data_IF_027081560838
#
_entry.id   IF_027081560838
#
_cell.length_a   1.000
_cell.length_b   1.000
_cell.length_c   1.000
_cell.angle_alpha   90.00
_cell.angle_beta   90.00
_cell.angle_gamma   90.00
#
_symmetry.space_group_name_H-M   'P 1'
#
loop_
_entity.id
_entity.type
_entity.pdbx_description
1 polymer ?
#
# COMPACT_ATOMS: atom_id res chain seq x y z
N UNK A 1 11.54 42.82 16.84
CA UNK A 1 11.83 42.55 15.69
C UNK A 1 13.20 42.97 15.13
N UNK A 2 13.91 42.34 14.17
CA UNK A 2 15.16 43.46 13.89
C UNK A 2 15.01 43.88 12.69
N UNK A 3 15.54 45.01 12.48
CA UNK A 3 15.26 46.43 11.80
C UNK A 3 16.91 46.21 10.87
N UNK A 4 16.62 45.60 9.44
CA UNK A 4 17.63 45.64 8.35
C UNK A 4 17.23 47.00 7.73
N UNK A 5 18.51 47.27 7.25
CA UNK A 5 17.84 48.56 6.43
C UNK A 5 17.89 48.35 4.58
N UNK A 6 18.42 46.64 4.54
CA UNK A 6 18.45 46.59 3.22
C UNK A 6 17.00 45.56 3.14
N UNK A 7 15.84 46.12 2.30
CA UNK A 7 14.90 45.03 2.22
C UNK A 7 15.06 44.11 1.91
N UNK A 8 16.25 43.46 0.95
CA UNK A 8 16.68 42.39 0.22
C UNK A 8 17.27 41.10 1.53
N UNK A 9 18.19 41.77 2.39
CA UNK A 9 18.48 41.02 3.25
C UNK A 9 17.70 40.47 3.96
N UNK A 10 16.72 41.49 4.88
CA UNK A 10 15.40 41.29 5.35
C UNK A 10 14.51 40.11 4.75
N UNK A 11 14.33 39.74 3.26
CA UNK A 11 14.07 39.11 2.92
C UNK A 11 14.41 37.68 2.75
N UNK A 12 15.43 37.79 2.84
CA UNK A 12 16.80 36.54 2.26
C UNK A 12 17.04 35.88 4.03
N UNK A 13 16.59 36.72 4.78
CA UNK A 13 16.78 36.25 6.61
C UNK A 13 15.29 35.32 6.67
N UNK A 14 13.86 36.29 6.63
CA UNK A 14 13.34 35.74 6.76
C UNK A 14 12.66 34.21 5.94
N UNK A 15 13.29 34.44 4.45
CA UNK A 15 13.20 33.05 3.87
C UNK A 15 14.14 31.86 4.45
N UNK A 16 15.09 32.32 5.14
CA UNK A 16 16.27 31.24 5.87
C UNK A 16 15.64 30.57 7.26
N UNK A 17 14.74 31.52 7.81
CA UNK A 17 13.97 31.50 9.02
C UNK A 17 12.69 30.17 8.56
N UNK A 18 12.30 30.57 7.92
CA UNK A 18 11.55 29.83 7.35
C UNK A 18 11.73 28.02 6.90
N UNK A 19 12.60 28.13 6.23
CA UNK A 19 13.26 26.60 5.97
C UNK A 19 14.16 26.00 6.97
N UNK A 20 14.36 27.13 8.16
CA UNK A 20 14.99 26.11 9.37
C UNK A 20 13.72 25.94 10.19
N UNK A 21 12.85 26.34 10.09
CA UNK A 21 11.51 25.85 10.51
C UNK A 21 10.50 24.60 9.79
N UNK A 22 10.44 24.70 8.91
CA UNK A 22 10.63 23.59 8.07
C UNK A 22 11.35 22.69 8.04
N UNK A 23 12.46 22.56 7.91
CA UNK A 23 13.54 21.81 7.82
C UNK A 23 13.65 20.68 9.36
N UNK A 24 13.27 21.38 9.91
CA UNK A 24 13.23 21.39 12.19
C UNK A 24 12.25 20.67 12.18
N UNK A 25 10.66 21.01 11.31
CA UNK A 25 9.16 20.30 11.12
C UNK A 25 9.74 18.75 11.00
N UNK A 26 10.83 18.61 9.81
CA UNK A 26 10.64 17.31 8.80
C UNK A 26 11.90 16.53 9.66
N UNK A 27 12.76 17.13 10.83
CA UNK A 27 13.75 16.17 11.72
C UNK A 27 12.85 15.96 12.89
N UNK A 28 11.83 16.56 13.49
CA UNK A 28 10.99 16.42 14.84
C UNK A 28 10.05 14.70 14.40
N UNK A 29 9.70 14.81 12.92
CA UNK A 29 8.77 13.71 12.36
C UNK A 29 9.65 12.27 12.12
N UNK A 30 10.84 12.82 11.37
CA UNK A 30 11.98 11.79 11.16
C UNK A 30 12.62 11.19 12.15
N UNK A 31 12.78 11.71 13.10
CA UNK A 31 13.25 11.65 14.68
C UNK A 31 12.05 11.03 15.49
N UNK A 32 11.09 11.16 15.28
CA UNK A 32 9.98 11.09 16.07
C UNK A 32 9.80 11.40 17.48
N UNK A 33 10.31 12.60 17.60
CA UNK A 33 10.50 13.50 18.31
C UNK A 33 9.15 14.25 18.58
N UNK A 34 7.77 13.96 19.97
CA UNK A 34 6.45 14.71 19.79
C UNK A 34 6.96 15.67 19.94
N UNK A 35 7.55 16.21 21.26
CA UNK A 35 8.13 17.56 21.98
C UNK A 35 8.33 18.68 20.76
N UNK A 36 9.55 18.31 20.22
CA UNK A 36 10.00 19.12 19.17
C UNK A 36 8.82 19.41 18.15
N UNK A 37 8.09 18.28 17.87
CA UNK A 37 6.97 18.59 16.92
C UNK A 37 5.88 19.37 17.18
N UNK A 38 6.04 19.66 18.39
CA UNK A 38 4.58 20.64 19.11
C UNK A 38 5.25 22.21 19.09
N UNK A 39 6.60 22.11 19.19
CA UNK A 39 7.55 23.69 19.50
C UNK A 39 7.58 24.01 18.00
N UNK A 40 7.83 23.37 16.74
CA UNK A 40 7.57 23.32 15.55
C UNK A 40 6.20 24.01 15.09
N UNK A 41 5.28 23.25 15.21
CA UNK A 41 3.75 24.10 14.83
C UNK A 41 3.70 24.78 15.08
N UNK A 42 4.18 25.11 16.89
CA UNK A 42 3.79 26.26 17.37
C UNK A 42 4.62 27.44 16.43
N UNK A 43 5.48 27.70 16.13
CA UNK A 43 6.27 28.09 15.27
C UNK A 43 6.07 28.34 13.53
N UNK A 44 5.45 27.22 12.96
CA UNK A 44 5.37 26.97 11.62
C UNK A 44 3.53 27.72 11.34
N UNK A 45 2.70 27.86 12.53
CA UNK A 45 1.55 28.66 12.45
C UNK A 45 1.39 30.16 11.41
N UNK A 46 2.20 30.82 12.32
CA UNK A 46 2.39 32.03 11.75
C UNK A 46 3.08 32.29 10.42
N UNK A 47 3.74 31.75 10.05
CA UNK A 47 4.45 31.62 8.46
C UNK A 47 3.12 30.69 7.37
N UNK A 48 2.58 30.00 8.19
CA UNK A 48 1.14 29.31 7.19
C UNK A 48 0.30 30.25 6.79
N UNK A 49 -0.41 31.20 7.74
CA UNK A 49 -1.10 32.25 7.78
C UNK A 49 -0.35 33.64 6.88
N UNK A 50 1.02 33.46 7.11
CA UNK A 50 1.46 34.75 6.20
C UNK A 50 1.58 34.36 4.67
N UNK A 51 1.71 33.04 4.67
CA UNK A 51 1.65 32.53 3.19
C UNK A 51 0.48 32.09 2.61
N UNK A 52 -1.17 32.10 2.86
CA UNK A 52 -2.66 32.71 2.53
C UNK A 52 -2.57 30.75 1.96
N UNK A 53 -2.68 29.65 3.23
CA UNK A 53 -2.16 28.87 3.38
C UNK A 53 -3.74 28.26 4.14
N UNK A 54 -4.82 28.97 3.23
CA UNK A 54 -5.95 29.16 4.54
C UNK A 54 -6.60 27.61 5.11
N UNK A 55 -6.18 26.48 4.24
CA UNK A 55 -7.13 25.68 4.64
C UNK A 55 -5.70 24.57 5.98
N UNK A 56 -5.26 25.10 5.74
CA UNK A 56 -3.86 25.18 7.18
C UNK A 56 -3.98 25.82 8.00
N UNK A 57 -4.00 26.82 7.54
CA UNK A 57 -4.03 27.81 8.72
C UNK A 57 -5.14 27.85 9.67
N UNK A 58 -6.31 27.45 9.15
CA UNK A 58 -7.39 27.02 9.94
C UNK A 58 -6.90 25.57 10.61
N UNK A 59 -6.57 24.65 10.07
CA UNK A 59 -6.94 23.34 11.00
C UNK A 59 -5.54 23.07 11.93
N UNK A 60 -4.52 23.59 11.96
CA UNK A 60 -3.11 23.61 12.62
C UNK A 60 -3.39 23.70 13.53
N UNK A 61 -3.97 24.96 14.14
CA UNK A 61 -4.24 25.76 15.69
C UNK A 61 -5.20 24.62 16.21
N UNK A 62 -5.88 24.22 15.46
CA UNK A 62 -7.41 22.78 15.96
C UNK A 62 -6.06 21.86 16.23
N UNK A 63 -5.28 21.35 15.71
CA UNK A 63 -4.51 20.20 15.63
C UNK A 63 -3.45 20.67 17.02
N UNK A 64 -3.08 21.06 16.69
CA UNK A 64 -1.72 21.66 17.99
C UNK A 64 -2.58 21.71 19.19
N UNK A 65 -3.54 22.31 19.51
CA UNK A 65 -4.83 22.31 21.01
C UNK A 65 -5.13 20.93 21.04
N UNK A 66 -5.75 20.36 20.32
CA UNK A 66 -5.83 18.84 20.48
C UNK A 66 -4.63 17.87 21.37
N UNK A 67 -3.04 18.20 19.86
CA UNK A 67 -1.98 17.25 20.27
C UNK A 67 -1.40 18.03 21.84
N UNK A 68 -1.60 18.97 22.61
CA UNK A 68 -0.99 19.56 23.60
C UNK A 68 -2.20 19.06 24.65
N UNK A 69 -3.50 19.12 24.18
CA UNK A 69 -4.43 18.89 25.59
C UNK A 69 -4.65 16.97 25.89
N UNK A 70 -3.80 16.63 25.11
CA UNK A 70 -3.70 14.93 25.07
C UNK A 70 -3.19 14.74 26.53
N UNK A 71 -2.51 15.10 26.66
CA UNK A 71 -1.39 14.88 28.17
C UNK A 71 -2.41 14.82 29.12
N UNK A 72 -3.82 15.55 29.34
CA UNK A 72 -4.61 15.94 30.27
C UNK A 72 -5.59 15.06 30.01
N UNK A 73 -6.12 14.98 28.79
CA UNK A 73 -7.36 13.91 28.10
C UNK A 73 -7.51 13.13 28.15
N UNK A 74 -6.06 12.73 27.55
CA UNK A 74 -5.81 10.65 27.52
C UNK A 74 -3.85 10.75 27.78
N UNK A 75 -3.91 9.92 28.84
CA UNK A 75 -2.18 10.35 29.41
C UNK A 75 -1.29 8.98 28.43
N UNK A 76 -2.64 8.30 28.75
CA UNK A 76 -2.48 6.64 27.92
C UNK A 76 -1.93 6.87 26.52
N UNK A 77 -2.61 7.77 25.54
CA UNK A 77 -2.36 7.96 24.66
C UNK A 77 -0.88 9.16 24.50
N UNK A 78 -0.76 10.08 25.24
CA UNK A 78 0.72 10.85 25.26
C UNK A 78 1.89 10.20 25.51
N UNK A 79 1.44 9.34 26.33
CA UNK A 79 3.01 8.25 26.89
C UNK A 79 3.28 7.67 25.35
N UNK A 80 2.37 6.98 24.51
CA UNK A 80 2.84 6.24 23.15
C UNK A 80 3.51 7.27 22.24
N UNK A 81 2.84 8.25 22.08
CA UNK A 81 3.33 9.90 21.54
C UNK A 81 4.56 10.19 21.87
N UNK A 82 4.82 10.09 23.23
CA UNK A 82 6.21 10.65 23.80
C UNK A 82 7.39 9.58 23.13
N UNK A 83 6.74 8.01 23.19
CA UNK A 83 7.68 7.49 22.71
C UNK A 83 7.66 6.72 21.67
N UNK A 84 7.35 7.98 20.60
CA UNK A 84 7.90 8.18 19.23
C UNK A 84 6.72 7.47 18.38
N UNK A 85 5.62 6.66 18.83
CA UNK A 85 4.79 5.90 18.50
C UNK A 85 3.42 6.68 17.31
N UNK A 86 3.39 7.89 17.04
CA UNK A 86 2.63 8.84 16.70
C UNK A 86 3.27 9.15 15.05
N UNK A 87 4.50 8.24 14.74
CA UNK A 87 4.95 8.08 13.22
C UNK A 87 5.21 6.95 13.03
N UNK A 88 5.58 6.47 11.92
CA UNK A 88 5.74 4.89 11.18
C UNK A 88 7.07 4.85 10.80
N UNK A 89 7.37 3.67 11.41
CA UNK A 89 9.02 3.62 11.06
C UNK A 89 8.83 1.84 10.22
N UNK A 90 9.98 1.97 9.21
CA UNK A 90 9.78 0.76 8.37
C UNK A 90 11.26 -0.01 8.89
N UNK A 91 11.98 0.83 9.30
CA UNK A 91 13.76 0.22 9.40
C UNK A 91 14.31 0.53 10.90
N UNK A 92 15.22 0.31 11.40
CA UNK A 92 15.33 0.48 12.71
C UNK A 92 16.40 1.61 12.95
N UNK A 93 16.13 2.80 11.90
CA UNK A 93 17.40 3.65 11.75
C UNK A 93 16.71 5.04 12.56
N UNK A 94 17.69 5.75 13.37
CA UNK A 94 16.89 6.82 14.09
C UNK A 94 16.40 7.83 12.95
N UNK A 95 16.15 8.32 12.08
CA UNK A 95 16.17 8.98 10.51
C UNK A 95 14.88 8.47 10.29
N UNK A 96 14.40 7.49 10.00
CA UNK A 96 13.85 6.72 9.16
C UNK A 96 11.72 6.93 9.14
N UNK A 97 12.17 7.53 10.06
CA UNK A 97 10.11 7.84 10.93
C UNK A 97 9.36 8.31 9.61
N UNK A 98 8.37 8.24 9.23
CA UNK A 98 7.50 9.36 8.10
C UNK A 98 6.29 9.10 8.80
N UNK A 99 5.74 10.07 8.53
CA UNK A 99 3.87 10.01 8.91
C UNK A 99 3.16 9.14 8.00
N UNK A 100 2.48 9.12 8.92
CA UNK A 100 1.50 7.67 8.79
C UNK A 100 0.42 7.63 7.34
N UNK A 101 0.50 9.13 6.86
CA UNK A 101 -0.07 9.23 5.79
C UNK A 101 0.78 8.66 4.44
N UNK A 102 2.07 9.28 4.39
CA UNK A 102 3.09 9.07 4.08
C UNK A 102 3.35 7.69 3.73
N UNK A 103 3.28 6.74 4.65
CA UNK A 103 3.56 4.94 4.64
C UNK A 103 3.19 4.67 3.04
N UNK A 104 3.71 3.58 3.17
CA UNK A 104 3.29 3.04 0.84
C UNK A 104 2.09 1.90 1.99
N UNK A 105 1.40 1.42 0.76
CA UNK A 105 -0.03 0.45 1.18
C UNK A 105 0.77 -0.72 2.23
N UNK A 106 0.08 -1.37 2.89
CA UNK A 106 -0.02 -2.44 3.21
C UNK A 106 0.52 -3.58 2.22
N UNK A 107 1.71 -4.71 1.87
CA UNK A 107 1.52 -5.76 1.15
C UNK A 107 0.34 -6.26 0.85
N UNK A 108 -0.92 -6.66 1.95
CA UNK A 108 -2.07 -6.83 1.96
C UNK A 108 -2.99 -5.87 0.89
N UNK A 109 -2.97 -4.60 1.41
CA UNK A 109 -3.55 -3.47 0.75
C UNK A 109 -3.47 -3.38 -1.03
N UNK A 110 -2.23 -3.98 -1.25
CA UNK A 110 -1.14 -3.57 -2.65
C UNK A 110 -1.73 -4.97 -3.21
N UNK A 111 -1.65 -6.11 -2.58
CA UNK A 111 -2.28 -7.36 -3.16
C UNK A 111 -4.13 -7.41 -3.47
N UNK A 112 -4.94 -6.44 -2.86
CA UNK A 112 -6.32 -6.52 -3.08
C UNK A 112 -6.69 -5.55 -4.23
N UNK A 113 -5.47 -4.90 -4.07
CA UNK A 113 -5.46 -3.77 -5.08
C UNK A 113 -5.24 -4.31 -6.63
N UNK A 114 -4.18 -5.36 -6.65
CA UNK A 114 -3.29 -5.59 -7.99
C UNK A 114 -4.79 -6.92 -8.41
N UNK A 115 -5.70 -7.53 -7.18
CA UNK A 115 -6.28 -8.48 -7.87
C UNK A 115 -7.65 -7.50 -8.39
N UNK A 116 -8.03 -6.45 -7.98
CA UNK A 116 -9.19 -5.78 -8.76
C UNK A 116 -8.64 -5.18 -9.91
N UNK A 117 -7.35 -4.87 -9.93
CA UNK A 117 -6.38 -4.33 -11.25
C UNK A 117 -6.79 -5.29 -12.06
N UNK A 118 -6.03 -6.57 -12.17
CA UNK A 118 -6.34 -7.19 -12.85
C UNK A 118 -7.84 -8.04 -13.85
N UNK A 119 -8.80 -8.26 -12.74
CA UNK A 119 -10.64 -8.39 -12.54
C UNK A 119 -10.89 -7.34 -14.08
N UNK A 120 -10.20 -5.53 -14.07
CA UNK A 120 -11.00 -4.93 -14.89
C UNK A 120 -10.20 -5.12 -16.36
N UNK A 121 -8.65 -5.53 -15.92
CA UNK A 121 -7.77 -5.68 -16.92
C UNK A 121 -8.15 -7.00 -17.90
N UNK A 122 -8.17 -8.05 -17.22
CA UNK A 122 -8.48 -9.21 -17.80
C UNK A 122 -9.74 -9.83 -18.33
N UNK A 123 -11.06 -9.92 -17.07
CA UNK A 123 -11.84 -10.44 -17.16
C UNK A 123 -12.77 -9.30 -17.81
N UNK A 124 -12.35 -7.94 -17.70
CA UNK A 124 -13.69 -6.93 -18.12
C UNK A 124 -13.16 -6.55 -19.07
N UNK A 125 -12.16 -5.82 -19.36
CA UNK A 125 -11.78 -5.36 -20.69
C UNK A 125 -10.92 -6.50 -21.76
N UNK A 126 -10.17 -7.63 -21.20
CA UNK A 126 -9.92 -8.54 -21.95
C UNK A 126 -10.79 -9.60 -23.04
N UNK A 127 -12.43 -9.09 -22.53
CA UNK A 127 -13.11 -9.80 -23.30
C UNK A 127 -14.66 -8.96 -23.65
N UNK A 128 -13.58 -7.89 -24.35
CA UNK A 128 -14.32 -6.52 -25.33
C UNK A 128 -14.98 -7.00 -26.16
N UNK A 129 -14.09 -8.23 -27.06
CA UNK A 129 -14.86 -7.96 -28.25
C UNK A 129 -16.29 -9.54 -28.05
N UNK A 130 -16.06 -9.75 -27.06
CA UNK A 130 -17.16 -10.94 -26.92
C UNK A 130 -18.61 -10.20 -26.50
N UNK A 131 -19.46 -10.25 -27.04
CA UNK A 131 -20.97 -9.64 -26.55
C UNK A 131 -21.84 -9.83 -25.58
N UNK A 132 -21.79 -10.79 -24.96
CA UNK A 132 -21.90 -11.19 -23.13
C UNK A 132 -21.09 -11.87 -22.84
N UNK A 133 -20.07 -11.19 -22.03
CA UNK A 133 -18.61 -12.73 -21.52
C UNK A 133 -19.79 -12.78 -19.81
N UNK A 134 -19.32 -13.88 -19.92
CA UNK A 134 -19.30 -14.45 -18.71
C UNK A 134 -18.33 -14.25 -17.61
N UNK A 135 -18.86 -13.16 -16.67
CA UNK A 135 -18.12 -12.96 -16.00
C UNK A 135 -17.64 -13.71 -14.75
N UNK A 136 -16.47 -13.56 -13.97
CA UNK A 136 -15.89 -14.57 -12.31
C UNK A 136 -16.76 -14.06 -11.44
N UNK A 137 -16.93 -14.52 -10.56
CA UNK A 137 -17.34 -13.82 -9.16
C UNK A 137 -16.51 -12.46 -8.38
N UNK A 138 -16.79 -11.67 -8.09
CA UNK A 138 -16.01 -10.81 -7.98
C UNK A 138 -15.36 -10.36 -6.35
N UNK A 139 -16.03 -12.03 -5.79
CA UNK A 139 -15.76 -11.83 -4.74
C UNK A 139 -14.14 -12.43 -4.08
N UNK A 140 -13.54 -13.14 -5.08
CA UNK A 140 -12.27 -13.40 -5.25
C UNK A 140 -10.69 -12.22 -6.21
N UNK A 141 -11.70 -11.40 -6.53
CA UNK A 141 -10.77 -10.38 -7.37
C UNK A 141 -10.65 -8.88 -6.38
N UNK A 142 -10.86 -9.46 -4.75
CA UNK A 142 -10.64 -8.01 -3.94
C UNK A 142 -11.85 -7.24 -3.91
N UNK A 143 -13.17 -7.77 -3.92
CA UNK A 143 -14.11 -7.03 -3.85
C UNK A 143 -15.15 -8.23 -2.40
N UNK A 144 -15.63 -7.35 -1.81
CA UNK A 144 -16.33 -7.86 -0.55
C UNK A 144 -18.03 -7.37 -1.03
N UNK A 145 -18.82 -8.86 -0.98
CA UNK A 145 -20.45 -8.85 -1.19
C UNK A 145 -20.93 -7.85 0.37
N UNK A 146 -21.47 -6.81 0.20
CA UNK A 146 -22.26 -6.40 1.18
C UNK A 146 -23.25 -6.81 0.44
N UNK A 147 -24.49 -5.92 1.76
CA UNK A 147 -26.19 -6.84 1.47
C UNK A 147 -26.64 -6.87 0.08
N UNK A 148 -26.51 -5.64 -0.51
CA UNK A 148 -27.26 -5.15 -2.20
C UNK A 148 -26.25 -4.98 -2.78
N UNK A 149 -24.73 -4.65 -2.46
CA UNK A 149 -23.75 -3.95 -2.95
C UNK A 149 -22.54 -4.66 -2.80
N UNK A 150 -21.24 -4.46 -3.86
CA UNK A 150 -20.17 -4.73 -3.96
C UNK A 150 -18.97 -3.53 -3.71
N UNK A 151 -18.45 -3.75 -2.72
CA UNK A 151 -17.42 -2.92 -2.22
C UNK A 151 -16.03 -3.07 -2.56
N UNK A 152 -14.70 -2.34 -2.47
CA UNK A 152 -13.50 -2.89 -2.69
C UNK A 152 -13.03 -3.15 -1.14
N UNK A 153 -12.94 -4.33 -1.05
CA UNK A 153 -11.76 -4.70 0.18
C UNK A 153 -10.58 -4.74 0.07
N UNK A 154 -10.54 -3.28 1.14
CA UNK A 154 -9.17 -2.60 1.34
C UNK A 154 -8.21 -3.07 1.70
N UNK A 155 -8.04 -3.77 2.76
CA UNK A 155 -7.63 -4.57 3.68
C UNK A 155 -8.22 -5.88 4.28
N UNK A 156 -7.52 -7.04 4.54
CA UNK A 156 -7.42 -7.95 5.29
C UNK A 156 -6.94 -8.32 6.24
N UNK A 157 -5.85 -7.39 6.45
CA UNK A 157 -5.31 -7.08 7.85
C UNK A 157 -6.20 -6.47 8.86
N UNK A 158 -5.96 -6.46 10.05
CA UNK A 158 -7.17 -5.82 10.94
C UNK A 158 -6.38 -4.12 10.93
N UNK A 159 -7.19 -3.18 11.81
CA UNK A 159 -6.40 -1.85 11.58
C UNK A 159 -4.85 -1.76 12.22
N UNK A 160 -3.96 -0.88 12.23
CA UNK A 160 -2.67 -0.60 12.65
C UNK A 160 -3.10 -0.20 14.23
N UNK A 161 -4.24 0.28 14.66
CA UNK A 161 -4.30 0.34 16.21
C UNK A 161 -4.69 -0.92 16.82
N UNK A 162 -5.48 -1.87 16.16
CA UNK A 162 -5.33 -3.47 16.48
C UNK A 162 -4.36 -4.00 17.25
N UNK A 163 -3.33 -3.88 16.17
CA UNK A 163 -1.98 -4.68 16.49
C UNK A 163 -0.75 -4.13 17.41
N UNK A 164 -1.48 -3.16 17.83
CA UNK A 164 -0.29 -2.53 18.86
C UNK A 164 -0.52 -2.88 20.08
N UNK A 165 -1.87 -3.44 20.51
CA UNK A 165 -1.74 -4.42 21.63
C UNK A 165 -1.03 -5.15 22.02
N UNK A 166 -0.11 -6.11 20.84
CA UNK A 166 0.25 -7.46 20.81
C UNK A 166 1.68 -6.88 20.86
N UNK A 167 2.24 -5.96 21.22
CA UNK A 167 3.50 -5.48 21.47
C UNK A 167 3.91 -5.09 23.03
N UNK A 168 2.92 -5.00 23.85
CA UNK A 168 3.08 -4.90 25.08
C UNK A 168 3.08 -6.47 26.00
N UNK A 169 4.08 -7.17 25.68
CA UNK A 169 4.57 -8.46 26.45
C UNK A 169 5.69 -7.98 27.31
N UNK A 170 5.29 -8.20 28.84
CA UNK A 170 6.47 -8.36 29.87
C UNK A 170 7.04 -9.28 30.06
N UNK A 171 8.98 -9.14 29.78
CA UNK A 171 9.42 -10.51 29.90
C UNK A 171 9.62 -11.06 30.85
N UNK A 172 8.41 -10.65 32.15
CA UNK A 172 8.58 -11.45 33.38
C UNK A 172 8.39 -12.98 33.27
N UNK A 173 8.96 -13.98 33.87
CA UNK A 173 9.07 -14.96 34.39
C UNK A 173 8.20 -15.61 35.32
N UNK A 174 8.21 -15.01 36.37
CA UNK A 174 6.60 -15.66 37.02
C UNK A 174 5.57 -14.51 37.25
N UNK A 175 4.71 -14.61 38.45
CA UNK A 175 3.44 -14.04 38.00
C UNK A 175 3.81 -12.61 38.91
N UNK A 176 3.61 -11.42 37.47
CA UNK A 176 3.82 -9.99 38.24
C UNK A 176 2.56 -9.52 38.94
N UNK A 177 2.55 -8.48 39.95
CA UNK A 177 1.13 -8.02 40.25
C UNK A 177 0.91 -6.77 39.17
N UNK A 178 -0.17 -6.28 39.37
CA UNK A 178 -0.27 -5.07 38.60
C UNK A 178 0.34 -3.84 38.63
N UNK A 179 0.10 -3.07 37.83
CA UNK A 179 -0.46 -3.18 36.39
C UNK A 179 0.30 -3.82 34.95
N UNK A 180 0.00 -4.87 34.99
CA UNK A 180 0.48 -5.66 33.87
C UNK A 180 -0.52 -6.40 33.01
N UNK A 181 -0.97 -5.72 31.79
CA UNK A 181 -1.66 -6.32 30.65
C UNK A 181 -1.95 -7.35 29.97
N UNK A 182 -1.52 -8.42 30.60
CA UNK A 182 -1.51 -9.39 29.65
C UNK A 182 -2.99 -10.08 29.87
N UNK A 183 -2.98 -10.24 27.93
CA UNK A 183 -4.34 -10.69 27.83
C UNK A 183 -4.63 -12.33 28.56
N UNK A 184 -5.69 -13.08 28.89
CA UNK A 184 -5.99 -14.55 29.47
C UNK A 184 -5.57 -15.42 28.08
N UNK A 185 -4.72 -16.52 28.51
CA UNK A 185 -4.21 -17.61 27.43
C UNK A 185 -5.58 -18.00 26.95
N UNK A 186 -5.65 -17.65 25.55
CA UNK A 186 -6.54 -18.56 24.62
C UNK A 186 -6.15 -20.11 24.46
N UNK A 187 -6.92 -21.06 24.34
CA UNK A 187 -6.91 -22.21 24.59
C UNK A 187 -5.98 -22.78 22.99
N UNK A 188 -4.77 -23.77 23.31
CA UNK A 188 -4.05 -23.80 21.62
C UNK A 188 -4.69 -24.32 20.88
N UNK A 189 -4.62 -23.55 19.60
CA UNK A 189 -5.57 -23.85 18.49
C UNK A 189 -4.91 -25.16 17.67
N UNK A 190 -5.82 -26.62 17.11
CA UNK A 190 -5.01 -27.60 16.53
C UNK A 190 -4.30 -27.26 15.75
N UNK A 191 -2.34 -27.91 16.06
CA UNK A 191 -1.75 -28.10 15.16
C UNK A 191 -1.70 -28.50 13.51
N UNK A 192 -1.91 -27.73 13.06
CA UNK A 192 -2.04 -27.99 11.44
C UNK A 192 -0.87 -28.51 10.90
N UNK A 193 -1.23 -30.13 10.77
CA UNK A 193 -0.09 -30.69 10.43
C UNK A 193 0.71 -29.95 9.20
N UNK A 194 2.11 -29.49 9.72
CA UNK A 194 2.39 -29.44 8.54
C UNK A 194 3.39 -30.06 7.53
N UNK A 195 2.27 -30.42 6.59
CA UNK A 195 3.79 -31.10 5.26
C UNK A 195 4.84 -31.31 4.96
N UNK A 196 5.38 -32.18 5.22
CA UNK A 196 7.50 -32.07 5.11
C UNK A 196 7.66 -31.18 3.84
N UNK A 197 9.06 -30.18 3.77
CA UNK A 197 8.61 -29.41 2.68
C UNK A 197 9.71 -30.60 1.35
N UNK A 198 9.38 -31.63 2.16
CA UNK A 198 9.89 -32.97 0.89
C UNK A 198 8.59 -33.16 0.17
N UNK A 199 7.53 -32.95 0.48
CA UNK A 199 6.00 -33.54 0.14
C UNK A 199 5.89 -32.20 -0.44
N UNK A 200 5.67 -30.89 0.06
CA UNK A 200 5.56 -29.51 -0.97
C UNK A 200 6.15 -29.87 -2.50
N UNK A 201 7.29 -30.07 -2.21
CA UNK A 201 8.67 -30.20 -3.56
C UNK A 201 8.45 -31.86 -4.03
N UNK A 202 7.78 -32.49 -3.79
CA UNK A 202 7.11 -33.56 -4.78
C UNK A 202 5.84 -32.68 -5.40
N UNK A 203 4.92 -32.38 -4.95
CA UNK A 203 3.82 -31.85 -5.71
C UNK A 203 3.80 -30.82 -6.55
N UNK A 204 4.76 -29.97 -6.03
CA UNK A 204 5.26 -29.22 -7.42
C UNK A 204 5.61 -29.46 -8.65
N UNK A 205 6.78 -30.63 -8.60
CA UNK A 205 7.53 -31.46 -9.29
C UNK A 205 6.22 -31.98 -10.44
N UNK A 206 4.88 -32.63 -9.88
CA UNK A 206 3.95 -33.39 -10.61
C UNK A 206 3.45 -32.33 -11.01
N UNK A 207 2.77 -31.37 -10.55
CA UNK A 207 2.29 -30.07 -11.16
C UNK A 207 3.31 -30.22 -12.42
N UNK A 208 4.07 -29.26 -12.72
CA UNK A 208 4.97 -28.97 -13.47
C UNK A 208 4.83 -30.02 -14.42
N UNK A 209 5.07 -31.56 -14.62
CA UNK A 209 5.00 -32.76 -15.79
C UNK A 209 3.48 -32.25 -16.39
N UNK A 210 2.41 -31.84 -15.35
CA UNK A 210 1.24 -32.15 -15.62
C UNK A 210 0.80 -30.80 -16.64
N UNK A 211 1.68 -29.80 -16.17
CA UNK A 211 1.78 -28.46 -17.13
C UNK A 211 2.35 -28.91 -18.63
N UNK A 212 3.64 -29.42 -18.41
CA UNK A 212 3.98 -29.75 -19.58
C UNK A 212 3.41 -30.61 -20.26
N UNK A 213 3.13 -31.61 -20.08
CA UNK A 213 1.72 -32.65 -21.10
C UNK A 213 0.78 -31.54 -21.69
N UNK A 214 -0.30 -30.42 -20.95
CA UNK A 214 -1.31 -29.97 -21.41
C UNK A 214 -0.66 -29.00 -22.38
N UNK A 215 0.64 -28.36 -22.53
CA UNK A 215 1.38 -27.69 -23.12
C UNK A 215 1.84 -28.33 -24.68
N UNK A 216 2.10 -29.53 -24.68
CA UNK A 216 2.04 -30.14 -25.60
C UNK A 216 0.48 -31.08 -26.34
N UNK A 217 -0.47 -31.00 -25.48
CA UNK A 217 -1.52 -31.32 -26.28
C UNK A 217 -2.04 -29.98 -26.84
N UNK A 218 -1.83 -28.92 -26.42
CA UNK A 218 -2.12 -27.59 -26.52
C UNK A 218 -1.67 -27.23 -28.20
N UNK A 219 -0.25 -27.81 -28.41
CA UNK A 219 0.33 -27.32 -29.49
C UNK A 219 -0.26 -28.48 -30.79
N UNK A 220 -0.25 -29.70 -29.82
CA UNK A 220 -1.03 -30.64 -31.23
C UNK A 220 -2.60 -30.34 -31.86
N UNK A 221 -2.86 -30.04 -30.84
CA UNK A 221 -4.55 -29.43 -31.05
C UNK A 221 -4.62 -27.08 -31.96
N UNK A 222 -3.38 -27.26 -31.42
CA UNK A 222 -3.32 -25.90 -32.84
C UNK A 222 -2.34 -26.23 -34.20
N UNK A 223 -2.31 -27.39 -34.25
CA UNK A 223 -1.76 -28.05 -35.49
C UNK A 223 -2.88 -28.64 -36.27
N UNK A 224 -3.78 -29.42 -35.49
CA UNK A 224 -4.76 -30.32 -36.35
C UNK A 224 -5.77 -29.12 -36.62
N UNK A 225 -6.37 -28.50 -35.41
CA UNK A 225 -7.12 -26.59 -36.63
C UNK A 225 -6.48 -25.99 -37.21
N UNK A 226 -5.29 -26.31 -37.66
CA UNK A 226 -4.70 -25.31 -38.73
C UNK A 226 -4.81 -26.76 -39.78
N UNK A 227 -4.58 -27.92 -39.60
CA UNK A 227 -4.69 -29.00 -40.41
C UNK A 227 -6.09 -28.42 -41.48
N UNK A 228 -7.20 -28.61 -40.53
CA UNK A 228 -8.45 -28.38 -40.76
C UNK A 228 -8.69 -27.38 -41.11
N UNK A 229 -8.28 -25.81 -40.90
CA UNK A 229 -8.61 -24.85 -41.62
C UNK A 229 -8.06 -24.94 -43.09
N UNK A 230 -6.75 -25.38 -43.37
CA UNK A 230 -6.12 -26.25 -44.39
C UNK A 230 -6.98 -26.88 -45.21
N UNK A 231 -8.06 -27.66 -44.65
CA UNK A 231 -8.70 -28.71 -45.34
C UNK A 231 -10.00 -28.31 -46.14
N UNK A 232 -10.46 -27.03 -45.41
CA UNK A 232 -11.46 -26.41 -45.66
C UNK A 232 -11.33 -25.34 -46.54
N UNK A 233 -10.46 -25.23 -47.04
CA UNK A 233 -10.04 -24.27 -48.07
C UNK A 233 -10.75 -25.06 -49.72
N UNK A 234 -11.29 -24.07 -50.55
CA UNK A 234 -12.30 -24.28 -51.77
C UNK A 234 -10.57 -24.02 -52.66
N UNK A 235 -10.68 -24.49 -54.14
CA UNK A 235 -9.73 -24.31 -54.84
C UNK A 235 -9.23 -22.87 -55.16
N UNK A 236 -10.21 -22.30 -54.82
CA UNK A 236 -9.97 -20.65 -55.75
C UNK A 236 -8.96 -19.70 -54.65
N UNK A 237 -8.90 -20.33 -53.34
CA UNK A 237 -7.73 -20.16 -52.51
C UNK A 237 -6.77 -20.20 -52.22
N UNK A 238 -6.01 -21.57 -53.04
CA UNK A 238 -4.53 -22.13 -53.41
C UNK A 238 -3.62 -21.04 -53.54
N UNK A 239 -3.94 -20.30 -54.56
CA UNK A 239 -2.61 -19.62 -55.36
C UNK A 239 -1.76 -18.24 -54.43
N UNK A 240 -1.08 -18.40 -54.55
CA UNK A 240 -0.29 -16.98 -53.80
C UNK A 240 -0.15 -15.88 -54.45
N UNK A 241 -1.13 -14.90 -53.75
CA UNK A 241 -1.46 -13.81 -54.62
C UNK A 241 0.44 -12.84 -55.08
N UNK A 242 0.65 -13.13 -55.87
CA UNK A 242 2.48 -12.19 -55.83
C UNK A 242 2.43 -10.93 -56.13
N UNK A 243 1.85 -9.97 -55.05
CA UNK A 243 2.01 -8.63 -55.13
C UNK A 243 2.12 -8.09 -53.46
N UNK A 244 2.97 -7.84 -53.48
CA UNK A 244 3.42 -6.72 -52.45
C UNK A 244 4.76 -6.95 -51.82
N UNK A 245 5.51 -6.30 -52.78
CA UNK A 245 6.89 -5.84 -52.46
C UNK A 245 6.95 -4.86 -53.63
N UNK A 246 6.74 -4.03 -53.63
CA UNK A 246 6.87 -2.75 -54.72
C UNK A 246 6.24 -1.23 -54.09
N UNK A 247 6.25 -0.40 -53.05
CA UNK A 247 6.34 0.43 -52.52
C UNK A 247 6.54 0.86 -51.76
N UNK A 248 8.29 0.44 -51.35
CA UNK A 248 8.82 1.64 -50.46
C UNK A 248 10.47 2.54 -51.20
N UNK A 249 10.52 2.94 -51.49
CA UNK A 249 11.36 4.08 -52.34
C UNK A 249 10.76 4.70 -53.49
N UNK A 250 10.60 5.65 -53.41
CA UNK A 250 10.43 7.23 -54.17
C UNK A 250 9.52 8.34 -53.49
N UNK A 251 9.91 9.23 -52.86
CA UNK A 251 9.57 10.44 -52.61
C UNK A 251 9.11 10.62 -51.50
#
# INVERSE_FOLDING_TARGET
MQTFSQPHFLYCYQTSELQLTALTFVKALRTADFKLYLEVLLQLIPWVFALDRIHYARNLPIHLRDMIALEELHPAIHNEFIAGRFVGQKTNNAFSSIALDQMSPTKDALFQHTLRAAYQAGQVWGQALITCPDLPEPSQWGWMKKETSWAPLWTTMPPISKGLKDLVTCQCKKMCKPPCLRPPKEKPKPKKQSRSNAEKCKAFRERLKHDEERNKLAKEKKKLDNLSYRLSLTPEQKEPNSETKSKINQD
#
